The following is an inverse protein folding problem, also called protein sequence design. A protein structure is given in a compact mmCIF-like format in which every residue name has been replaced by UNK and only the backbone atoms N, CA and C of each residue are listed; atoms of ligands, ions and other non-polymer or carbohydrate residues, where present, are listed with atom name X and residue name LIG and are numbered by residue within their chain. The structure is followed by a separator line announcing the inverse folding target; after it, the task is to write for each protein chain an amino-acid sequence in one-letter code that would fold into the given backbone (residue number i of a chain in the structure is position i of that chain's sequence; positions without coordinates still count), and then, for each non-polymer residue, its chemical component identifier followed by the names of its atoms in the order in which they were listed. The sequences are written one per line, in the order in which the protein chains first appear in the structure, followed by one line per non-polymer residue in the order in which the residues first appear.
data_IF_451390754964
#
_entry.id   IF_451390754964
#
_cell.length_a   1.000
_cell.length_b   1.000
_cell.length_c   1.000
_cell.angle_alpha   90.00
_cell.angle_beta   90.00
_cell.angle_gamma   90.00
#
_symmetry.space_group_name_H-M   'P 1'
#
loop_
_entity.id
_entity.type
_entity.pdbx_description
1 polymer ?
#
# COMPACT_ATOMS: atom_id res chain seq x y z
N UNK A 1 -23.62 21.43 -12.69
CA UNK A 1 -22.83 22.90 -12.05
C UNK A 1 -21.14 21.89 -12.73
N UNK A 2 -20.34 22.04 -13.96
CA UNK A 2 -19.01 21.39 -13.73
C UNK A 2 -18.34 22.01 -12.70
N UNK A 3 -17.52 20.62 -12.05
CA UNK A 3 -16.71 20.60 -10.88
C UNK A 3 -15.33 21.90 -11.73
N UNK A 4 -14.58 22.80 -11.61
CA UNK A 4 -13.57 22.70 -12.00
C UNK A 4 -12.53 22.12 -11.52
N UNK A 5 -11.87 21.37 -12.57
CA UNK A 5 -10.84 20.44 -12.10
C UNK A 5 -9.39 21.37 -11.76
N UNK A 6 -8.70 21.41 -11.23
CA UNK A 6 -7.39 22.05 -11.04
C UNK A 6 -6.49 21.30 -11.65
N UNK A 7 -5.22 22.18 -11.74
CA UNK A 7 -3.77 21.64 -12.80
C UNK A 7 -2.99 20.60 -11.38
N UNK A 8 -3.16 19.68 -11.44
CA UNK A 8 -1.99 18.94 -10.99
C UNK A 8 -0.36 19.02 -10.93
N UNK A 9 0.21 20.25 -11.43
CA UNK A 9 1.34 20.63 -12.05
C UNK A 9 1.93 21.39 -10.71
N UNK A 10 3.38 20.75 -10.21
CA UNK A 10 3.56 21.21 -8.75
C UNK A 10 4.40 22.95 -8.92
N UNK A 11 3.41 23.46 -8.17
CA UNK A 11 3.70 24.83 -8.02
C UNK A 11 2.59 25.55 -8.97
N UNK A 12 1.22 24.94 -9.21
CA UNK A 12 0.69 25.47 -10.15
C UNK A 12 -1.25 25.49 -9.63
N UNK A 13 -1.80 26.58 -9.77
CA UNK A 13 -2.66 26.77 -9.30
C UNK A 13 -4.19 27.18 -10.75
N UNK A 14 -3.66 26.85 -11.58
CA UNK A 14 -4.46 27.60 -12.63
C UNK A 14 -5.19 25.85 -12.86
N UNK A 15 -6.90 26.74 -13.21
CA UNK A 15 -7.62 25.87 -13.46
C UNK A 15 -7.08 25.05 -15.24
N UNK A 16 -7.22 23.88 -15.19
CA UNK A 16 -6.88 22.59 -15.63
C UNK A 16 -7.58 22.24 -17.24
N UNK A 17 -7.04 22.23 -18.10
CA UNK A 17 -8.30 22.63 -19.49
C UNK A 17 -7.29 21.29 -20.10
N UNK A 18 -6.74 20.30 -19.75
CA UNK A 18 -6.03 19.33 -20.77
C UNK A 18 -5.88 18.25 -19.83
N UNK A 19 -5.96 16.87 -20.38
CA UNK A 19 -5.54 15.62 -19.46
C UNK A 19 -4.44 15.36 -20.38
N UNK A 20 -4.04 13.95 -19.21
CA UNK A 20 -2.74 13.78 -19.97
C UNK A 20 -3.36 12.41 -21.51
N UNK A 21 -2.44 12.36 -22.02
CA UNK A 21 -3.56 11.20 -23.00
C UNK A 21 -2.79 10.00 -23.15
N UNK A 22 -1.70 9.70 -21.76
CA UNK A 22 -1.68 8.07 -21.53
C UNK A 22 -2.39 7.98 -20.37
N UNK A 23 -2.71 8.50 -19.45
CA UNK A 23 -3.71 8.40 -18.27
C UNK A 23 -5.19 8.09 -19.00
N UNK A 24 -5.46 8.53 -20.03
CA UNK A 24 -6.98 8.37 -20.60
C UNK A 24 -6.90 6.79 -21.52
N UNK A 25 -5.49 6.44 -22.01
CA UNK A 25 -5.63 5.35 -22.37
C UNK A 25 -5.12 4.19 -21.56
N UNK A 26 -4.47 4.14 -20.61
CA UNK A 26 -4.51 3.74 -19.14
C UNK A 26 -5.75 4.02 -18.21
N UNK A 27 -6.61 4.44 -18.39
CA UNK A 27 -8.49 4.30 -17.81
C UNK A 27 -7.58 5.00 -16.07
N UNK A 28 -6.71 5.76 -15.86
CA UNK A 28 -6.08 6.49 -14.95
C UNK A 28 -6.91 7.93 -14.86
N UNK A 29 -7.97 8.00 -13.91
CA UNK A 29 -8.30 9.21 -13.53
C UNK A 29 -7.91 10.18 -12.35
N UNK A 30 -7.70 11.43 -13.23
CA UNK A 30 -7.10 12.11 -12.41
C UNK A 30 -6.07 13.57 -12.83
N UNK A 31 -5.40 13.12 -14.12
CA UNK A 31 -4.53 13.43 -14.14
C UNK A 31 -4.75 14.65 -15.61
N UNK A 32 -5.15 16.10 -14.38
CA UNK A 32 -5.58 17.44 -15.33
C UNK A 32 -3.95 18.39 -15.30
N UNK A 33 -4.01 19.11 -16.25
CA UNK A 33 -3.09 19.93 -16.61
C UNK A 33 -3.45 21.67 -17.04
N UNK A 34 -2.85 22.74 -16.80
CA UNK A 34 -3.38 24.06 -17.21
C UNK A 34 -2.86 24.13 -19.07
N UNK A 35 -1.94 23.58 -19.20
CA UNK A 35 -1.51 24.48 -20.67
C UNK A 35 -0.17 22.60 -21.05
N UNK A 36 0.04 23.29 -22.32
CA UNK A 36 1.22 21.49 -22.99
C UNK A 36 2.48 22.13 -22.23
N UNK A 37 3.01 23.54 -22.14
CA UNK A 37 4.22 24.16 -21.06
C UNK A 37 3.70 23.55 -19.70
N UNK A 38 3.02 23.69 -19.08
CA UNK A 38 2.67 22.89 -17.78
C UNK A 38 3.14 21.41 -17.58
N UNK A 39 2.59 20.91 -18.56
CA UNK A 39 2.15 19.42 -18.75
C UNK A 39 4.01 18.97 -19.24
N UNK A 40 4.65 19.76 -19.99
CA UNK A 40 5.78 19.27 -20.36
C UNK A 40 6.90 19.44 -19.04
N UNK A 41 6.68 20.83 -18.14
CA UNK A 41 7.43 21.16 -17.10
C UNK A 41 7.25 20.06 -15.95
N UNK A 42 6.14 19.35 -15.74
CA UNK A 42 6.12 18.04 -14.79
C UNK A 42 5.73 17.21 -15.49
N UNK A 43 6.28 16.73 -16.74
CA UNK A 43 6.77 15.38 -17.33
C UNK A 43 7.51 14.54 -16.55
N UNK A 44 8.80 14.91 -15.82
CA UNK A 44 9.45 13.97 -15.23
C UNK A 44 8.43 13.50 -14.53
N UNK A 45 8.02 14.30 -13.34
CA UNK A 45 7.48 13.89 -12.19
C UNK A 45 5.96 13.27 -12.35
N UNK A 46 5.46 13.18 -13.48
CA UNK A 46 4.03 12.89 -13.79
C UNK A 46 4.20 11.32 -14.86
N UNK A 47 5.54 11.48 -15.34
CA UNK A 47 5.51 10.43 -16.27
C UNK A 47 5.92 8.75 -15.27
N UNK A 48 6.00 8.76 -13.82
CA UNK A 48 6.69 7.84 -12.37
C UNK A 48 5.03 7.13 -12.76
N UNK A 49 3.73 8.29 -12.22
CA UNK A 49 2.40 7.77 -12.68
C UNK A 49 1.91 6.53 -13.79
N UNK A 50 2.71 6.65 -14.84
CA UNK A 50 2.98 5.68 -15.99
C UNK A 50 4.14 4.62 -15.93
N UNK A 51 4.69 4.47 -15.15
CA UNK A 51 5.73 3.49 -14.51
C UNK A 51 4.82 2.22 -14.42
N UNK A 52 4.09 1.71 -14.90
CA UNK A 52 3.70 0.64 -14.92
C UNK A 52 5.23 -0.11 -14.55
N UNK A 53 5.36 -1.18 -13.82
CA UNK A 53 6.68 -2.00 -13.62
C UNK A 53 6.43 -2.96 -14.85
N UNK A 54 6.74 -2.41 -15.98
CA UNK A 54 6.37 -3.41 -17.15
C UNK A 54 7.97 -3.96 -16.68
N UNK A 55 7.66 -5.55 -16.52
CA UNK A 55 8.58 -6.60 -16.43
C UNK A 55 8.75 -7.12 -17.84
N UNK A 56 9.45 -6.38 -19.27
CA UNK A 56 9.47 -7.11 -20.38
C UNK A 56 9.87 -8.61 -20.22
N UNK A 57 9.32 -9.34 -20.93
CA UNK A 57 9.53 -10.95 -20.88
C UNK A 57 9.75 -11.72 -19.56
N UNK A 58 9.27 -11.40 -18.60
CA UNK A 58 8.89 -12.32 -17.47
C UNK A 58 7.68 -13.35 -17.84
N UNK A 59 8.24 -14.76 -17.89
CA UNK A 59 6.96 -15.79 -18.10
C UNK A 59 6.21 -16.25 -17.14
N UNK A 60 5.01 -15.25 -17.09
CA UNK A 60 3.79 -15.81 -16.26
C UNK A 60 3.16 -17.29 -16.42
N UNK A 61 3.31 -17.71 -15.06
CA UNK A 61 2.95 -19.08 -15.11
C UNK A 61 1.49 -19.42 -15.87
N UNK A 62 0.65 -18.41 -15.49
CA UNK A 62 -0.88 -18.25 -15.79
C UNK A 62 -1.76 -17.31 -16.26
N UNK A 63 -2.67 -16.69 -15.68
CA UNK A 63 -3.38 -15.48 -16.70
C UNK A 63 -3.66 -14.08 -15.40
N UNK A 64 -2.85 -13.94 -14.30
CA UNK A 64 -2.72 -13.12 -13.40
C UNK A 64 -1.68 -12.69 -14.20
N UNK A 65 -1.83 -10.97 -13.68
CA UNK A 65 -1.02 -10.17 -14.05
C UNK A 65 -1.08 -8.79 -13.31
N UNK A 66 0.06 -8.59 -12.49
CA UNK A 66 0.24 -7.43 -11.35
C UNK A 66 -0.10 -6.15 -11.94
N UNK A 67 -1.44 -5.59 -11.76
CA UNK A 67 -1.75 -4.54 -11.97
C UNK A 67 -0.73 -3.20 -11.06
N UNK A 68 -0.39 -2.04 -11.84
CA UNK A 68 0.33 -1.14 -11.66
C UNK A 68 -0.32 0.42 -12.21
N UNK A 69 0.65 1.32 -11.39
CA UNK A 69 1.08 1.72 -10.08
C UNK A 69 0.56 1.31 -8.96
N UNK A 70 0.95 0.63 -8.03
CA UNK A 70 0.27 0.64 -6.91
C UNK A 70 0.25 1.75 -6.23
N UNK A 71 -1.22 1.90 -5.17
CA UNK A 71 -1.03 3.34 -4.55
C UNK A 71 -0.05 3.19 -3.22
N UNK A 72 0.37 4.69 -2.92
CA UNK A 72 1.51 4.94 -2.08
C UNK A 72 1.62 3.82 -0.54
N UNK A 73 2.91 3.55 0.09
CA UNK A 73 2.73 3.05 0.82
C UNK A 73 1.67 3.97 2.31
N UNK A 74 0.71 3.38 2.78
CA UNK A 74 -0.26 3.60 3.81
C UNK A 74 0.54 3.99 5.15
N UNK A 75 0.08 5.61 6.20
CA UNK A 75 0.69 5.76 7.12
C UNK A 75 0.19 5.05 8.51
N UNK A 76 1.05 4.75 9.25
CA UNK A 76 0.77 3.95 10.52
C UNK A 76 1.02 5.68 11.77
N UNK A 77 0.09 5.57 12.25
CA UNK A 77 0.05 6.90 13.47
C UNK A 77 1.33 6.59 14.42
N UNK A 78 1.96 7.45 14.62
CA UNK A 78 2.89 7.10 15.60
C UNK A 78 2.77 7.03 16.80
N UNK A 79 1.43 6.78 17.52
CA UNK A 79 1.31 6.24 19.00
C UNK A 79 0.92 5.05 18.95
N UNK A 80 1.36 4.24 17.76
CA UNK A 80 0.76 2.39 17.37
C UNK A 80 2.02 2.44 17.43
N UNK A 81 2.56 1.11 18.46
CA UNK A 81 3.83 0.29 18.97
C UNK A 81 4.13 -0.24 17.50
N UNK A 82 5.40 -0.29 17.05
CA UNK A 82 6.05 -0.80 16.02
C UNK A 82 6.83 -1.71 16.20
N UNK A 83 6.38 -2.49 15.05
CA UNK A 83 7.85 -3.83 14.92
C UNK A 83 9.68 -3.24 14.68
N UNK A 84 10.61 -3.99 15.46
CA UNK A 84 11.65 -3.73 14.47
C UNK A 84 12.17 -3.30 12.90
N UNK A 85 11.35 -3.65 12.68
CA UNK A 85 11.89 -4.08 10.89
C UNK A 85 11.20 -2.82 10.10
N UNK A 86 9.88 -1.85 11.19
CA UNK A 86 9.13 -0.96 10.92
C UNK A 86 9.75 -0.15 10.10
N UNK A 87 10.98 0.95 10.99
CA UNK A 87 11.66 2.11 10.24
C UNK A 87 13.28 1.92 10.04
N UNK A 88 13.09 -0.15 9.73
CA UNK A 88 14.42 -0.59 8.99
C UNK A 88 14.38 0.00 7.72
N UNK A 89 15.05 0.73 6.76
CA UNK A 89 15.30 0.86 5.52
C UNK A 89 14.92 -0.03 4.39
N UNK A 90 15.21 -1.36 4.78
CA UNK A 90 15.45 -2.63 4.26
C UNK A 90 13.69 -3.64 4.95
N UNK A 91 13.33 -2.91 5.94
CA UNK A 91 12.48 -3.78 6.72
C UNK A 91 12.76 -4.88 7.01
N UNK A 92 14.37 -4.89 7.48
CA UNK A 92 14.65 -6.14 8.23
C UNK A 92 14.70 -6.56 9.35
N UNK A 93 14.11 -7.43 10.15
CA UNK A 93 13.71 -7.77 11.64
C UNK A 93 15.25 -8.05 12.17
N UNK A 94 15.86 -6.95 12.80
CA UNK A 94 17.12 -7.71 13.86
C UNK A 94 16.80 -8.53 14.68
N UNK A 95 15.57 -8.74 15.28
CA UNK A 95 15.28 -9.98 16.25
C UNK A 95 15.14 -11.03 15.56
N UNK A 96 14.32 -11.41 14.10
CA UNK A 96 14.57 -12.80 13.56
C UNK A 96 16.02 -12.71 13.51
N UNK A 97 16.75 -12.23 12.62
CA UNK A 97 18.10 -12.25 12.17
C UNK A 97 18.96 -13.02 12.95
N UNK A 98 18.84 -12.53 14.54
CA UNK A 98 19.89 -13.03 15.51
C UNK A 98 19.31 -14.88 15.88
N UNK A 99 17.76 -14.58 15.83
CA UNK A 99 16.73 -16.16 16.34
C UNK A 99 17.13 -17.14 15.54
N UNK A 100 17.30 -16.81 14.09
CA UNK A 100 17.89 -17.45 12.98
C UNK A 100 18.49 -19.04 13.25
N UNK A 101 19.81 -18.54 13.28
CA UNK A 101 20.86 -19.60 13.62
C UNK A 101 20.19 -20.61 14.94
N UNK A 102 19.25 -20.30 15.66
CA UNK A 102 19.22 -21.02 16.87
C UNK A 102 17.64 -21.76 16.51
N UNK A 103 18.20 -22.98 17.28
CA UNK A 103 16.79 -24.37 16.91
C UNK A 103 15.53 -24.60 18.63
N UNK A 104 15.82 -23.43 19.74
CA UNK A 104 15.66 -23.27 20.61
C UNK A 104 13.85 -22.47 20.22
N UNK A 105 12.76 -23.60 20.70
CA UNK A 105 11.45 -23.27 20.71
C UNK A 105 11.29 -22.34 22.15
N UNK A 106 11.04 -21.14 21.89
CA UNK A 106 10.28 -20.20 22.99
C UNK A 106 8.79 -20.80 23.77
N UNK A 107 8.99 -21.70 25.00
CA UNK A 107 7.98 -21.96 25.77
C UNK A 107 7.16 -20.66 26.47
N UNK A 108 6.23 -20.12 25.97
CA UNK A 108 5.27 -18.49 26.72
C UNK A 108 4.96 -18.63 28.12
N UNK A 109 5.58 -17.60 28.57
CA UNK A 109 4.73 -17.28 30.07
C UNK A 109 3.18 -16.74 29.59
N UNK A 110 2.39 -16.94 30.96
CA UNK A 110 1.13 -16.54 31.28
C UNK A 110 0.73 -15.54 30.34
N UNK A 111 1.35 -14.27 30.65
CA UNK A 111 0.98 -12.88 30.11
C UNK A 111 1.36 -12.49 28.79
N UNK A 112 2.26 -13.58 28.12
CA UNK A 112 2.55 -13.57 26.19
C UNK A 112 1.53 -14.34 25.99
N UNK A 113 1.09 -15.22 26.71
CA UNK A 113 -0.21 -16.19 25.73
C UNK A 113 -1.57 -15.16 26.02
N UNK A 114 -1.51 -14.35 26.86
CA UNK A 114 -2.70 -13.67 26.54
C UNK A 114 -2.49 -12.51 25.70
N UNK A 115 -1.30 -12.06 25.66
CA UNK A 115 -0.99 -11.08 24.35
C UNK A 115 -1.22 -11.93 23.26
N UNK A 116 -0.97 -12.90 22.83
CA UNK A 116 -1.16 -13.67 21.92
C UNK A 116 -2.27 -13.90 21.70
N UNK A 117 -3.10 -14.35 22.50
CA UNK A 117 -4.48 -14.21 22.34
C UNK A 117 -5.61 -13.11 22.13
N UNK A 118 -5.14 -12.14 22.59
CA UNK A 118 -5.46 -10.76 22.38
C UNK A 118 -5.51 -10.67 20.84
N UNK A 119 -4.39 -10.36 20.77
CA UNK A 119 -3.66 -10.59 19.23
C UNK A 119 -4.11 -11.12 18.02
N UNK A 120 -4.46 -12.20 18.09
CA UNK A 120 -4.92 -13.36 17.23
C UNK A 120 -6.34 -13.34 17.06
N UNK A 121 -7.18 -12.90 18.32
CA UNK A 121 -8.58 -12.05 18.39
C UNK A 121 -8.57 -11.19 17.82
N UNK A 122 -8.30 -9.94 17.74
CA UNK A 122 -8.33 -8.79 16.87
C UNK A 122 -7.96 -9.29 15.33
N UNK A 123 -7.31 -9.68 15.05
CA UNK A 123 -6.69 -10.10 14.03
C UNK A 123 -7.68 -11.33 12.97
N UNK A 124 -8.28 -11.95 13.83
CA UNK A 124 -10.02 -12.58 13.35
C UNK A 124 -10.78 -11.35 12.97
N UNK A 125 -11.12 -10.74 13.59
CA UNK A 125 -11.85 -9.86 13.52
C UNK A 125 -11.98 -8.86 12.16
N UNK A 126 -10.45 -8.37 12.09
CA UNK A 126 -9.88 -7.60 11.19
C UNK A 126 -10.00 -8.71 9.86
N UNK A 127 -9.70 -9.89 9.75
CA UNK A 127 -10.08 -10.79 8.12
C UNK A 127 -11.29 -10.85 8.09
N UNK A 128 -12.29 -10.99 9.16
CA UNK A 128 -13.76 -10.54 8.86
C UNK A 128 -14.16 -9.48 8.12
N UNK A 129 -13.75 -8.20 8.39
CA UNK A 129 -13.73 -6.93 8.12
C UNK A 129 -13.41 -7.46 6.67
N UNK A 130 -12.24 -7.60 6.63
CA UNK A 130 -11.72 -7.61 4.72
C UNK A 130 -12.52 -8.86 3.98
N UNK A 131 -12.45 -9.95 4.94
CA UNK A 131 -14.03 -10.99 3.92
C UNK A 131 -15.27 -10.38 3.60
N UNK A 132 -16.12 -9.47 4.38
CA UNK A 132 -17.10 -8.75 4.09
C UNK A 132 -16.93 -7.70 2.82
N UNK A 133 -15.50 -7.32 2.63
CA UNK A 133 -15.38 -6.68 1.17
C UNK A 133 -15.10 -7.23 0.11
N UNK A 134 -15.30 -8.76 0.00
CA UNK A 134 -14.96 -9.18 -0.98
C UNK A 134 -16.29 -9.52 -2.24
N UNK A 135 -16.38 -8.91 -3.18
CA UNK A 135 -17.22 -8.85 -4.06
C UNK A 135 -16.63 -8.42 -5.67
N UNK A 136 -17.73 -8.91 -6.69
CA UNK A 136 -16.86 -8.59 -8.03
C UNK A 136 -16.60 -7.21 -8.13
N UNK A 137 -15.83 -6.60 -8.85
CA UNK A 137 -14.96 -5.24 -8.73
C UNK A 137 -14.49 -4.73 -8.14
N UNK A 138 -14.51 -5.31 -6.91
CA UNK A 138 -13.60 -4.63 -5.65
C UNK A 138 -11.93 -4.98 -6.40
N UNK A 139 -10.86 -4.15 -5.93
CA UNK A 139 -9.65 -4.36 -6.04
C UNK A 139 -9.27 -4.56 -5.20
N UNK A 140 -8.17 -5.61 -5.23
CA UNK A 140 -7.00 -6.13 -3.82
C UNK A 140 -6.55 -4.93 -3.40
N UNK A 141 -6.14 -3.88 -3.93
CA UNK A 141 -5.86 -2.79 -3.24
C UNK A 141 -6.79 -1.93 -2.22
N UNK A 142 -7.84 -2.01 -2.81
CA UNK A 142 -9.24 -1.63 -1.44
C UNK A 142 -9.75 -2.39 -0.59
N UNK A 143 -9.39 -3.68 -0.80
CA UNK A 143 -9.42 -4.75 0.36
C UNK A 143 -7.87 -4.32 1.28
N UNK A 144 -7.10 -3.91 0.80
CA UNK A 144 -5.64 -4.10 2.18
C UNK A 144 -5.88 -2.43 2.86
N UNK A 145 -6.68 -1.26 1.76
CA UNK A 145 -7.27 -0.15 2.56
C UNK A 145 -7.96 -0.09 3.64
N UNK A 146 -9.11 -1.29 3.43
CA UNK A 146 -9.70 -1.52 4.50
C UNK A 146 -9.78 -2.18 5.93
N UNK A 147 -8.41 -3.25 5.72
CA UNK A 147 -7.83 -4.46 6.05
C UNK A 147 -6.72 -3.01 7.10
N UNK A 148 -5.96 -2.23 6.51
CA UNK A 148 -4.93 -1.52 7.27
C UNK A 148 -5.94 -0.38 8.12
N UNK A 149 -7.01 -0.08 7.69
CA UNK A 149 -7.73 0.92 8.58
C UNK A 149 -8.36 0.56 9.82
N UNK A 150 -9.03 -1.12 9.52
CA UNK A 150 -9.34 -2.01 10.29
C UNK A 150 -8.57 -2.02 11.54
N UNK A 151 -7.52 -2.11 11.32
CA UNK A 151 -5.86 -2.43 12.04
C UNK A 151 -5.60 -1.53 12.78
N UNK A 152 -5.21 -0.24 12.44
CA UNK A 152 -5.26 0.93 13.00
C UNK A 152 -6.38 1.63 13.67
N UNK A 153 -7.78 0.83 13.64
CA UNK A 153 -9.01 1.37 14.77
C UNK A 153 -8.27 0.30 16.09
N UNK A 154 -7.83 -0.54 15.82
CA UNK A 154 -7.20 -1.26 17.04
C UNK A 154 -6.03 -1.10 17.50
N UNK A 155 -5.96 -0.02 17.35
CA UNK A 155 -3.97 0.91 18.05
C UNK A 155 -3.00 -0.14 17.13
N UNK A 156 -3.08 -0.88 16.29
CA UNK A 156 -2.35 -2.16 16.11
C UNK A 156 -0.97 -1.74 14.66
N UNK A 157 0.04 -2.08 15.08
CA UNK A 157 0.81 -2.68 13.58
C UNK A 157 0.25 -3.65 12.45
N UNK A 158 0.02 -2.74 11.02
CA UNK A 158 -0.12 -4.06 10.20
C UNK A 158 1.31 -5.20 9.48
N UNK A 159 1.48 -6.30 10.25
CA UNK A 159 2.77 -6.84 10.14
C UNK A 159 3.40 -6.95 8.95
N UNK A 160 2.89 -7.38 7.96
CA UNK A 160 3.23 -7.24 6.57
C UNK A 160 3.74 -5.77 6.17
N UNK A 161 3.33 -4.64 6.75
CA UNK A 161 3.93 -3.46 6.10
C UNK A 161 4.88 -3.11 6.90
N UNK A 162 6.46 -2.96 5.35
CA UNK A 162 7.49 -2.94 5.63
C UNK A 162 8.04 -4.00 6.02
N UNK A 163 7.76 -5.36 6.01
CA UNK A 163 8.35 -6.55 6.69
C UNK A 163 9.14 -6.58 5.24
N UNK A 164 10.38 -6.92 5.38
CA UNK A 164 11.22 -6.86 4.36
C UNK A 164 10.74 -6.19 3.10
N UNK A 165 10.83 -4.79 3.05
CA UNK A 165 10.13 -3.87 1.69
C UNK A 165 8.86 -3.78 1.77
N UNK A 166 8.04 -5.04 2.07
CA UNK A 166 6.60 -5.47 1.42
C UNK A 166 5.95 -4.44 1.48
N UNK A 167 5.12 -4.25 0.50
CA UNK A 167 4.74 -2.89 0.19
C UNK A 167 3.34 -2.48 1.09
N UNK A 168 2.50 -3.32 1.37
CA UNK A 168 0.82 -3.16 1.54
C UNK A 168 1.00 -3.78 3.27
N UNK A 169 -0.01 -3.99 3.71
CA UNK A 169 -0.64 -4.29 4.85
C UNK A 169 -1.19 -5.49 5.40
N UNK A 170 -1.45 -6.50 3.80
CA UNK A 170 -2.18 -7.40 3.59
C UNK A 170 -1.35 -8.16 2.60
N UNK A 171 -1.50 -9.37 2.35
CA UNK A 171 -1.11 -9.98 1.44
C UNK A 171 -2.60 -10.52 0.34
N UNK A 172 -3.08 -10.40 -0.84
CA UNK A 172 -3.99 -10.93 -1.79
C UNK A 172 -4.05 -11.54 -2.70
#
# INVERSE_FOLDING_TARGET
MSEVQQCQGSGCTKEAKLQCPTCLKLNISGSFFCSQDCFKKNWPTHKSVHQTLYIPNFPYTGTLRALYPLSPRRQVPPHIERPDYADHPQGISKSEKTAKANTFIKVLNKEEIEGVRTVCKLAREVLDIGAATVKPGITTDEIDRVIHEAIIERDSYPSPLNYYEFPKSVCT
#
